data_IF_784020103970
#
_entry.id   IF_784020103970
#
_cell.length_a   1.000
_cell.length_b   1.000
_cell.length_c   1.000
_cell.angle_alpha   90.00
_cell.angle_beta   90.00
_cell.angle_gamma   90.00
#
_symmetry.space_group_name_H-M   'P 1'
#
loop_
_entity.id
_entity.type
_entity.pdbx_description
1 polymer ?
#
# COMPACT_ATOMS: atom_id res chain seq x y z
N UNK A 1 17.90 -8.94 -10.65
CA UNK A 1 17.47 -9.95 -9.77
C UNK A 1 17.20 -9.35 -8.24
N UNK A 2 15.96 -10.30 -7.74
CA UNK A 2 15.68 -9.74 -6.54
C UNK A 2 16.33 -10.11 -5.76
N UNK A 3 16.41 -9.55 -4.34
CA UNK A 3 17.02 -9.98 -3.36
C UNK A 3 16.25 -11.31 -2.70
N UNK A 4 16.67 -12.22 -1.77
CA UNK A 4 15.81 -13.35 -1.56
C UNK A 4 14.66 -12.46 -0.49
N UNK A 5 14.77 -11.56 0.01
CA UNK A 5 14.06 -11.14 0.82
C UNK A 5 12.59 -10.92 0.42
N UNK A 6 11.06 -11.49 1.09
CA UNK A 6 10.01 -10.87 0.60
C UNK A 6 9.39 -9.88 1.74
N UNK A 7 9.16 -9.03 1.09
CA UNK A 7 8.35 -7.54 2.35
C UNK A 7 6.80 -7.91 2.26
N UNK A 8 5.84 -7.47 2.90
CA UNK A 8 4.73 -7.11 2.87
C UNK A 8 4.30 -5.39 2.85
N UNK A 9 3.60 -5.21 2.73
CA UNK A 9 3.22 -3.73 3.15
C UNK A 9 1.81 -3.37 3.49
N UNK A 10 1.11 -3.55 4.15
CA UNK A 10 -0.37 -3.50 4.34
C UNK A 10 -1.03 -2.33 5.05
N UNK A 11 -1.53 -1.64 3.81
CA UNK A 11 -2.37 -0.60 3.83
C UNK A 11 -1.62 0.48 2.29
N UNK A 12 -2.21 1.18 1.53
CA UNK A 12 -1.95 1.69 0.46
C UNK A 12 -2.53 3.39 0.80
N UNK A 13 -2.41 3.30 2.20
CA UNK A 13 -2.57 4.90 2.35
C UNK A 13 -1.11 5.70 2.07
N UNK A 14 -0.97 7.43 2.37
CA UNK A 14 0.36 8.24 2.30
C UNK A 14 1.68 7.09 2.74
N UNK A 15 1.72 6.74 3.72
CA UNK A 15 2.67 6.38 4.16
C UNK A 15 2.91 4.52 3.66
N UNK A 16 2.19 3.78 3.06
CA UNK A 16 2.38 2.44 2.72
C UNK A 16 2.98 2.77 0.99
N UNK A 17 2.26 4.18 0.51
CA UNK A 17 2.93 4.77 -1.27
C UNK A 17 4.02 5.12 -0.74
N UNK A 18 4.59 5.55 -0.02
CA UNK A 18 5.83 6.25 0.27
C UNK A 18 6.56 5.19 0.67
N UNK A 19 6.45 4.03 1.41
CA UNK A 19 7.07 3.20 1.56
C UNK A 19 7.46 2.42 0.15
N UNK A 20 6.12 2.14 -0.49
CA UNK A 20 6.91 1.52 -2.11
C UNK A 20 7.45 2.94 -2.83
N UNK A 21 7.16 4.05 -2.94
CA UNK A 21 8.14 5.13 -3.59
C UNK A 21 9.93 4.98 -2.94
N UNK A 22 9.99 4.68 -1.70
CA UNK A 22 11.35 4.42 -1.10
C UNK A 22 12.02 3.36 -1.60
N UNK A 23 11.38 2.23 -1.75
CA UNK A 23 11.84 1.03 -2.54
C UNK A 23 11.87 1.72 -4.11
N UNK A 24 10.78 1.91 -4.65
CA UNK A 24 11.55 2.44 -6.07
C UNK A 24 12.46 3.20 -6.20
N UNK A 25 12.46 4.53 -5.64
CA UNK A 25 13.93 5.30 -5.44
C UNK A 25 14.93 4.34 -5.66
N UNK A 26 14.86 3.55 -4.26
CA UNK A 26 16.33 3.11 -4.40
C UNK A 26 16.62 1.57 -5.71
N UNK A 27 15.91 1.82 -6.30
CA UNK A 27 15.73 0.27 -7.62
C UNK A 27 16.54 1.58 -8.45
N UNK A 28 15.76 2.96 -8.77
CA UNK A 28 16.30 3.75 -9.60
C UNK A 28 18.01 4.10 -9.62
N UNK A 29 18.03 4.14 -8.18
CA UNK A 29 19.56 4.07 -8.03
C UNK A 29 20.17 2.97 -7.94
N UNK A 30 20.21 2.50 -8.81
CA UNK A 30 20.63 1.00 -9.04
C UNK A 30 20.37 -0.21 -7.70
N UNK A 31 20.17 -0.14 -6.69
CA UNK A 31 19.83 -0.85 -5.66
C UNK A 31 19.00 -2.17 -5.74
N UNK A 32 19.92 -2.96 -5.82
CA UNK A 32 18.80 -4.45 -5.41
C UNK A 32 18.09 -4.58 -3.88
N UNK A 33 16.18 -4.36 -4.62
CA UNK A 33 15.50 -4.05 -3.84
C UNK A 33 14.71 -5.85 -3.97
N UNK A 34 13.83 -6.13 -3.03
CA UNK A 34 13.47 -7.53 -2.16
C UNK A 34 12.08 -7.19 -3.29
N UNK A 35 11.55 -8.26 -3.48
CA UNK A 35 10.18 -8.53 -3.81
C UNK A 35 9.50 -7.79 -2.94
N UNK A 36 8.09 -6.94 -3.29
CA UNK A 36 7.44 -6.05 -2.74
C UNK A 36 5.76 -6.66 -2.78
N UNK A 37 5.09 -6.98 -2.10
CA UNK A 37 3.64 -7.03 -2.72
C UNK A 37 2.96 -5.94 -0.98
N UNK A 38 2.00 -5.15 -1.74
CA UNK A 38 1.33 -4.17 -0.88
C UNK A 38 -0.45 -4.69 -1.17
N UNK A 39 -1.12 -4.80 0.09
CA UNK A 39 -2.23 -5.04 0.40
C UNK A 39 -2.99 -4.11 0.67
N UNK A 40 -4.19 -3.31 0.51
CA UNK A 40 -5.37 -2.37 0.25
C UNK A 40 -6.30 -3.25 0.50
N UNK A 41 -7.64 -2.91 1.10
CA UNK A 41 -8.78 -3.51 1.69
C UNK A 41 -9.54 -2.41 0.69
N UNK A 42 -9.43 -1.29 0.28
CA UNK A 42 -10.04 -0.31 -0.07
C UNK A 42 -9.94 -0.71 -1.97
N UNK A 43 -10.98 -0.15 -2.51
CA UNK A 43 -11.05 -0.30 -4.11
C UNK A 43 -10.15 0.68 -4.91
N UNK A 44 -9.33 1.82 -3.88
CA UNK A 44 -8.44 2.77 -4.35
C UNK A 44 -7.33 2.86 -3.32
N UNK A 45 -6.28 3.48 -4.05
CA UNK A 45 -4.70 4.01 -3.35
C UNK A 45 -5.48 4.90 -2.55
N UNK A 46 -4.99 5.75 -1.02
CA UNK A 46 -5.20 6.98 -0.68
C UNK A 46 -5.34 7.06 1.05
N UNK A 47 -5.58 5.68 1.38
CA UNK A 47 -6.51 5.89 2.89
C UNK A 47 -7.25 6.72 3.55
N UNK A 48 -6.64 7.42 4.70
CA UNK A 48 -8.09 8.46 4.79
C UNK A 48 -8.42 9.87 3.48
N UNK A 49 -7.36 9.39 2.85
CA UNK A 49 -7.79 10.10 1.19
C UNK A 49 -8.65 9.77 0.54
N UNK A 50 -9.12 8.69 -0.02
CA UNK A 50 -9.95 8.31 -0.37
C UNK A 50 -11.47 8.21 -0.08
N UNK A 51 -12.16 9.16 -0.23
CA UNK A 51 -13.22 9.78 0.50
C UNK A 51 -14.45 8.43 0.32
N UNK A 52 -15.26 8.23 0.96
CA UNK A 52 -16.62 7.09 0.74
C UNK A 52 -17.91 8.23 1.46
N UNK A 53 -18.91 7.65 0.85
CA UNK A 53 -20.29 8.27 1.85
C UNK A 53 -21.05 7.21 2.35
N UNK A 54 -19.53 5.99 2.69
CA UNK A 54 -20.32 4.75 3.30
C UNK A 54 -20.19 4.84 4.89
N UNK A 55 -21.04 4.80 5.35
CA UNK A 55 -20.52 4.68 7.23
C UNK A 55 -20.94 3.27 7.92
N UNK A 56 -20.42 3.25 9.14
CA UNK A 56 -20.40 2.13 9.34
C UNK A 56 -19.41 1.25 8.88
N UNK A 57 -19.81 0.08 7.81
CA UNK A 57 -19.26 -1.16 7.23
C UNK A 57 -19.30 -1.13 5.55
N UNK A 58 -18.13 -1.51 5.08
CA UNK A 58 -18.48 -1.39 3.58
C UNK A 58 -19.18 -2.23 2.95
N UNK A 59 -18.97 -2.24 1.21
CA UNK A 59 -19.20 -3.48 0.85
C UNK A 59 -18.92 -5.07 1.13
N UNK A 60 -17.49 -4.69 1.75
CA UNK A 60 -17.24 -6.90 2.52
C UNK A 60 -17.32 -6.64 3.75
N UNK A 61 -18.35 -5.54 4.39
CA UNK A 61 -18.83 -5.70 5.70
C UNK A 61 -17.49 -5.74 6.78
N UNK A 62 -16.28 -5.17 6.49
CA UNK A 62 -15.73 -4.43 6.84
C UNK A 62 -15.38 -2.80 7.35
N UNK A 63 -14.91 -2.85 8.44
CA UNK A 63 -14.94 -0.91 9.10
C UNK A 63 -15.16 -0.14 7.76
N UNK A 64 -15.16 0.47 7.87
CA UNK A 64 -15.14 1.83 7.01
C UNK A 64 -13.70 2.82 7.70
N UNK A 65 -13.11 3.19 6.51
CA UNK A 65 -11.57 3.29 6.95
C UNK A 65 -11.74 5.31 6.63
N UNK A 66 -12.15 5.64 5.43
CA UNK A 66 -11.54 7.18 5.82
C UNK A 66 -12.45 7.69 6.66
#
# INVERSE_FOLDING_TARGET
MYSSTRIAICGAGPSGLSQLHAFESARQSGSQIPEIVCFEKQNDLGGQWNYTWRTGLDEYSEPVHS
#
